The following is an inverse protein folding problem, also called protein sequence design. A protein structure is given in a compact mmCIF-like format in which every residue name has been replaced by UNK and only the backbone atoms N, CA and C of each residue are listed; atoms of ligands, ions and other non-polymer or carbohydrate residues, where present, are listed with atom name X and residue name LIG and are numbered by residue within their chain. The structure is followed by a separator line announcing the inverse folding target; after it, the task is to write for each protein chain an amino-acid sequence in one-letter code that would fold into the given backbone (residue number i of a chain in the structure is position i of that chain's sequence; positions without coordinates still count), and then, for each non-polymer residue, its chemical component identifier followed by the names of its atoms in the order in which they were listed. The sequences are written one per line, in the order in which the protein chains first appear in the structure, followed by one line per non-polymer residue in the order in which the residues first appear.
data_IF_255303799798
#
_entry.id   IF_255303799798
#
_cell.length_a   1.000
_cell.length_b   1.000
_cell.length_c   1.000
_cell.angle_alpha   90.00
_cell.angle_beta   90.00
_cell.angle_gamma   90.00
#
_symmetry.space_group_name_H-M   'P 1'
#
loop_
_entity.id
_entity.type
_entity.pdbx_description
1 polymer ?
#
# COMPACT_ATOMS: atom_id res chain seq x y z
N UNK A 1 14.97 -0.87 -7.28
CA UNK A 1 14.85 -2.19 -7.74
C UNK A 1 13.73 -2.39 -8.25
N UNK A 2 13.13 -2.65 -9.13
CA UNK A 2 11.96 -1.82 -10.30
C UNK A 2 10.77 -3.29 -10.05
N UNK A 3 10.64 -3.80 -8.74
CA UNK A 3 9.33 -4.89 -8.59
C UNK A 3 8.42 -4.39 -8.23
N UNK A 4 7.06 -4.30 -9.06
CA UNK A 4 5.77 -3.54 -9.27
C UNK A 4 4.82 -4.78 -9.71
N UNK A 5 3.69 -5.21 -8.68
CA UNK A 5 2.83 -5.93 -9.29
C UNK A 5 2.16 -5.71 -10.67
N UNK A 6 2.67 -4.78 -11.27
CA UNK A 6 2.46 -4.65 -12.71
C UNK A 6 4.72 -4.94 -13.40
N UNK A 7 4.12 -5.72 -14.37
CA UNK A 7 5.63 -5.96 -14.94
C UNK A 7 6.42 -5.13 -15.32
N UNK A 8 6.09 -3.79 -15.87
CA UNK A 8 6.94 -2.86 -16.25
C UNK A 8 6.52 -1.32 -16.06
N UNK A 9 7.54 -0.85 -15.32
CA UNK A 9 7.69 0.72 -14.77
C UNK A 9 7.47 1.46 -16.15
N UNK A 10 5.99 2.44 -16.32
CA UNK A 10 6.43 3.56 -17.25
C UNK A 10 7.54 4.36 -16.87
N UNK A 11 7.94 5.36 -18.26
CA UNK A 11 8.54 6.72 -18.08
C UNK A 11 7.84 7.64 -16.92
N UNK A 12 6.45 7.82 -16.74
CA UNK A 12 6.21 8.85 -15.78
C UNK A 12 5.97 8.05 -14.37
N UNK A 13 6.14 7.13 -13.87
CA UNK A 13 6.43 6.91 -12.59
C UNK A 13 7.73 6.32 -12.50
N UNK A 14 9.02 6.13 -13.19
CA UNK A 14 10.59 6.06 -13.33
C UNK A 14 10.29 7.98 -12.26
N UNK A 15 10.11 8.78 -13.23
CA UNK A 15 10.55 10.18 -12.83
C UNK A 15 9.91 10.62 -11.45
N UNK A 16 8.82 10.00 -11.26
CA UNK A 16 7.76 10.34 -9.75
C UNK A 16 8.70 9.72 -8.83
N UNK A 17 8.59 8.77 -9.11
CA UNK A 17 9.79 7.64 -7.99
C UNK A 17 10.86 8.58 -7.86
N UNK A 18 11.51 8.78 -8.42
CA UNK A 18 12.71 9.58 -8.41
C UNK A 18 12.99 10.80 -7.78
N UNK A 19 11.51 11.62 -8.36
CA UNK A 19 10.79 12.93 -7.63
C UNK A 19 11.13 12.14 -5.66
N UNK A 20 10.05 11.37 -5.61
CA UNK A 20 9.78 11.45 -4.19
C UNK A 20 10.68 10.58 -3.64
N UNK A 21 12.34 9.63 -4.02
CA UNK A 21 13.35 9.37 -3.88
C UNK A 21 14.26 10.87 -3.47
N UNK A 22 14.99 11.94 -4.85
CA UNK A 22 15.00 12.90 -4.21
C UNK A 22 14.66 13.96 -2.75
N UNK A 23 13.13 13.87 -2.79
CA UNK A 23 12.55 15.27 -1.67
C UNK A 23 12.74 13.96 -0.46
N UNK A 24 11.78 13.01 -0.38
CA UNK A 24 11.27 12.75 1.25
C UNK A 24 12.34 11.67 1.61
N UNK A 25 13.98 11.96 1.33
CA UNK A 25 15.05 11.08 2.15
C UNK A 25 15.92 11.73 1.97
N UNK A 26 16.63 11.31 1.13
CA UNK A 26 18.45 12.57 1.64
C UNK A 26 17.93 14.11 1.17
N UNK A 27 16.98 14.69 0.69
CA UNK A 27 17.14 16.40 1.25
C UNK A 27 16.72 16.73 2.76
N UNK A 28 15.64 15.82 3.08
CA UNK A 28 15.21 15.52 4.89
C UNK A 28 16.62 15.00 5.70
N UNK A 29 17.17 14.30 5.39
CA UNK A 29 18.34 14.49 6.12
C UNK A 29 19.42 14.99 6.17
N UNK A 30 19.59 15.82 4.74
CA UNK A 30 20.87 16.56 4.55
C UNK A 30 20.31 18.05 5.21
N UNK A 31 18.84 18.29 4.86
CA UNK A 31 18.53 19.20 6.18
C UNK A 31 17.75 19.21 7.12
N UNK A 32 18.24 19.64 8.10
CA UNK A 32 17.60 18.96 8.93
C UNK A 32 16.06 19.97 9.66
N UNK A 33 16.41 21.52 9.25
CA UNK A 33 15.46 22.41 8.98
C UNK A 33 14.55 22.01 8.33
N UNK A 34 13.34 22.17 8.57
CA UNK A 34 12.15 22.92 8.12
C UNK A 34 11.89 23.67 6.85
N UNK A 35 12.33 24.80 7.59
CA UNK A 35 12.24 25.65 6.23
C UNK A 35 13.52 25.61 4.93
N UNK A 36 14.66 25.53 5.78
CA UNK A 36 15.22 25.07 4.30
C UNK A 36 14.84 24.06 3.50
N UNK A 37 14.49 22.96 3.57
CA UNK A 37 13.67 21.47 3.30
C UNK A 37 13.20 22.55 2.38
N UNK A 38 11.87 23.33 2.73
CA UNK A 38 11.11 23.93 1.73
C UNK A 38 11.37 24.67 0.47
N UNK A 39 12.52 25.15 1.15
CA UNK A 39 13.16 25.85 0.01
C UNK A 39 13.29 25.39 -1.24
N UNK A 40 14.46 24.34 -0.71
CA UNK A 40 14.96 23.50 -1.71
C UNK A 40 13.94 22.71 -1.96
N UNK A 41 13.00 21.70 -1.31
CA UNK A 41 11.87 21.35 -2.49
C UNK A 41 11.25 22.15 -3.41
N UNK A 42 11.12 23.80 -2.99
CA UNK A 42 10.49 24.33 -4.42
C UNK A 42 11.29 24.34 -5.68
N UNK A 43 12.40 24.70 -5.38
CA UNK A 43 13.46 25.00 -6.59
C UNK A 43 13.40 23.30 -6.99
N UNK A 44 13.59 22.09 -6.25
CA UNK A 44 13.22 21.04 -7.05
C UNK A 44 12.15 20.92 -8.27
N UNK A 45 11.19 21.89 -7.39
CA UNK A 45 9.89 21.29 -8.54
C UNK A 45 9.51 22.32 -9.48
N UNK A 46 10.34 23.59 -9.19
CA UNK A 46 10.40 24.34 -10.42
C UNK A 46 11.31 23.75 -11.49
N UNK A 47 12.61 23.04 -11.42
CA UNK A 47 13.58 22.09 -12.26
C UNK A 47 12.78 21.34 -12.94
N UNK A 48 12.22 20.86 -12.11
CA UNK A 48 11.11 19.44 -12.67
C UNK A 48 9.85 19.84 -13.52
N UNK A 49 8.98 20.94 -13.46
CA UNK A 49 8.03 21.73 -14.28
C UNK A 49 8.89 22.62 -15.53
N UNK A 50 10.06 22.70 -15.61
CA UNK A 50 11.11 23.26 -16.93
C UNK A 50 11.17 22.00 -17.81
N UNK A 51 11.74 21.01 -17.20
CA UNK A 51 12.09 19.49 -18.37
C UNK A 51 10.34 18.81 -18.17
N UNK A 52 9.15 19.33 -18.79
CA UNK A 52 8.06 18.73 -18.12
C UNK A 52 7.24 18.76 -20.19
N UNK A 53 7.53 19.66 -20.25
CA UNK A 53 7.08 19.30 -21.81
C UNK A 53 7.58 19.25 -22.98
N UNK A 54 8.63 18.66 -22.69
CA UNK A 54 9.33 18.00 -23.51
C UNK A 54 8.83 16.86 -24.54
N UNK A 55 8.81 16.78 -25.86
CA UNK A 55 8.36 15.68 -26.20
C UNK A 55 8.85 14.39 -26.64
N UNK A 56 10.19 14.74 -27.08
CA UNK A 56 11.26 13.82 -27.60
C UNK A 56 11.60 12.52 -26.35
N UNK A 57 11.67 11.35 -26.24
CA UNK A 57 11.56 10.35 -25.27
C UNK A 57 12.62 9.79 -25.25
N UNK A 58 13.65 10.17 -26.81
CA UNK A 58 15.33 9.39 -26.31
C UNK A 58 15.85 10.60 -25.07
N UNK A 59 15.68 11.67 -25.35
CA UNK A 59 15.86 13.24 -24.68
C UNK A 59 15.63 12.87 -23.06
N UNK A 60 14.27 12.66 -22.96
CA UNK A 60 13.82 11.97 -21.74
C UNK A 60 14.27 11.04 -21.13
N UNK A 61 15.30 10.11 -21.69
CA UNK A 61 15.35 8.68 -20.89
C UNK A 61 16.90 9.20 -20.77
N UNK A 62 17.76 10.25 -21.54
CA UNK A 62 18.75 11.01 -20.90
C UNK A 62 18.99 11.49 -19.73
N UNK A 63 18.02 12.29 -20.03
CA UNK A 63 18.22 13.47 -18.89
C UNK A 63 17.42 12.66 -17.69
N UNK A 64 16.48 11.45 -17.45
CA UNK A 64 16.21 10.88 -16.48
C UNK A 64 17.40 9.77 -15.72
N UNK A 65 18.28 9.51 -16.48
CA UNK A 65 19.68 8.94 -16.49
C UNK A 65 20.67 9.47 -15.62
N UNK A 66 21.24 10.99 -16.47
CA UNK A 66 21.56 11.78 -15.38
C UNK A 66 21.20 12.62 -14.73
N UNK A 67 19.64 12.73 -14.38
CA UNK A 67 19.15 12.85 -12.93
C UNK A 67 19.31 11.63 -11.85
N UNK A 68 19.27 10.54 -12.27
CA UNK A 68 19.40 9.34 -11.54
C UNK A 68 21.27 9.35 -10.98
N UNK A 69 22.18 9.76 -11.97
CA UNK A 69 23.44 9.66 -11.43
C UNK A 69 24.05 10.90 -10.36
N UNK A 70 23.44 11.82 -11.07
CA UNK A 70 23.47 13.43 -9.98
C UNK A 70 22.68 12.67 -8.46
N UNK A 71 21.77 12.15 -8.76
CA UNK A 71 21.34 11.53 -7.81
C UNK A 71 22.20 10.57 -6.77
N UNK A 72 22.52 10.00 -7.10
CA UNK A 72 23.63 8.85 -6.83
C UNK A 72 24.74 9.59 -6.11
N UNK A 73 25.32 10.30 -6.69
CA UNK A 73 26.60 11.03 -6.21
C UNK A 73 26.00 11.65 -4.79
N UNK A 74 25.21 12.51 -4.69
CA UNK A 74 24.49 13.17 -3.85
C UNK A 74 23.78 12.80 -2.34
N UNK A 75 23.91 10.95 -2.34
CA UNK A 75 22.86 10.65 -1.50
C UNK A 75 23.40 10.62 -0.44
N UNK A 76 22.99 11.11 1.03
CA UNK A 76 23.07 10.96 2.20
C UNK A 76 23.80 9.39 2.63
N UNK A 77 24.64 9.32 2.80
CA UNK A 77 25.16 8.09 3.97
C UNK A 77 24.30 7.35 4.76
N UNK A 78 23.38 7.86 5.36
CA UNK A 78 22.50 7.35 6.64
C UNK A 78 21.33 7.67 6.28
N UNK A 79 19.97 7.68 5.44
CA UNK A 79 18.94 8.61 5.03
C UNK A 79 18.24 8.50 6.33
N UNK A 80 17.13 9.29 6.30
CA UNK A 80 16.07 9.18 6.92
C UNK A 80 15.14 8.50 6.89
N UNK A 81 15.22 6.81 7.29
CA UNK A 81 14.02 5.97 7.08
C UNK A 81 12.98 5.83 8.28
N UNK A 82 11.82 5.60 7.76
CA UNK A 82 10.49 6.05 9.31
C UNK A 82 10.30 4.32 9.80
N UNK A 83 10.39 4.43 10.87
CA UNK A 83 10.76 2.91 12.33
C UNK A 83 9.78 2.43 12.06
N UNK A 84 8.33 2.17 11.52
CA UNK A 84 7.91 0.88 10.35
C UNK A 84 8.20 0.76 8.61
N UNK A 85 8.99 1.42 8.71
CA UNK A 85 8.80 1.31 6.41
C UNK A 85 10.85 0.34 6.78
N UNK A 86 10.21 -0.31 5.69
CA UNK A 86 11.56 -1.38 5.97
C UNK A 86 12.79 -0.86 5.95
N UNK A 87 13.83 -1.03 6.85
CA UNK A 87 15.21 -0.80 7.20
C UNK A 87 15.26 0.18 8.09
N UNK A 88 13.82 0.62 8.48
CA UNK A 88 13.89 1.33 9.74
C UNK A 88 14.13 0.63 11.30
N UNK A 89 14.27 0.53 12.33
CA UNK A 89 14.33 0.42 13.73
C UNK A 89 13.09 -0.34 14.03
N UNK A 90 12.56 -0.29 14.09
CA UNK A 90 10.66 -1.16 14.76
C UNK A 90 10.48 -1.58 13.24
N UNK A 91 11.03 -1.64 12.07
CA UNK A 91 10.28 -3.14 10.99
C UNK A 91 10.70 -4.05 11.67
N UNK A 92 9.02 -4.32 11.70
CA UNK A 92 8.39 -6.02 11.56
C UNK A 92 8.75 -6.37 13.39
N UNK A 93 8.85 -5.27 14.24
CA UNK A 93 8.76 -5.31 15.20
C UNK A 93 7.91 -6.03 16.47
N UNK A 94 6.58 -5.48 15.66
CA UNK A 94 5.06 -5.87 16.14
C UNK A 94 4.74 -7.51 15.46
N UNK A 95 5.64 -7.68 14.82
CA UNK A 95 5.18 -9.22 14.28
C UNK A 95 5.16 -10.53 14.77
N UNK A 96 5.95 -10.93 15.67
CA UNK A 96 6.08 -11.66 16.97
C UNK A 96 4.25 -11.39 17.64
N UNK A 97 4.12 -10.18 17.93
CA UNK A 97 2.51 -10.55 18.42
C UNK A 97 1.52 -10.70 16.94
N UNK A 98 1.95 -10.82 15.78
CA UNK A 98 0.80 -11.07 14.76
C UNK A 98 0.49 -12.86 14.77
N UNK A 99 -0.48 -12.76 15.69
CA UNK A 99 -1.21 -14.17 15.58
C UNK A 99 -2.16 -14.52 14.60
N UNK A 100 -1.55 -15.61 13.38
CA UNK A 100 -2.76 -16.03 12.86
C UNK A 100 -3.84 -16.13 13.19
N UNK A 101 -5.54 -15.67 12.63
CA UNK A 101 -6.84 -16.57 12.63
C UNK A 101 -7.33 -17.84 13.19
N UNK A 102 -5.95 -18.87 12.09
CA UNK A 102 -5.91 -20.10 12.19
C UNK A 102 -6.10 -20.89 13.22
N UNK A 103 -4.86 -19.72 14.09
CA UNK A 103 -4.23 -20.79 15.71
C UNK A 103 -5.70 -20.60 16.33
N UNK A 104 -6.40 -19.80 16.15
CA UNK A 104 -7.92 -19.59 17.32
C UNK A 104 -8.87 -20.52 17.29
N UNK A 105 -9.40 -20.97 16.00
CA UNK A 105 -9.99 -21.57 15.83
C UNK A 105 -9.85 -23.38 16.48
N UNK A 106 -8.56 -23.60 16.68
CA UNK A 106 -8.41 -24.71 17.78
C UNK A 106 -8.42 -24.94 19.01
N UNK A 107 -9.25 -23.85 19.55
CA UNK A 107 -9.47 -23.33 21.10
C UNK A 107 -10.72 -23.21 21.40
N UNK A 108 -11.68 -23.11 20.75
CA UNK A 108 -13.69 -23.04 20.56
C UNK A 108 -14.14 -23.29 20.00
N UNK A 109 -14.91 -24.04 20.25
CA UNK A 109 -16.20 -24.34 19.20
C UNK A 109 -17.37 -23.79 18.70
N UNK A 110 -17.20 -22.41 19.24
CA UNK A 110 -18.38 -21.57 18.78
C UNK A 110 -17.64 -20.55 17.53
N UNK A 111 -16.70 -20.40 17.22
CA UNK A 111 -16.25 -19.87 15.73
C UNK A 111 -16.28 -20.91 14.19
N UNK A 112 -16.70 -22.02 15.02
CA UNK A 112 -16.53 -23.30 13.42
C UNK A 112 -17.66 -22.68 12.44
N UNK A 113 -18.74 -21.81 13.18
CA UNK A 113 -19.57 -21.44 12.25
C UNK A 113 -19.32 -19.80 11.19
N UNK A 114 -18.49 -19.15 11.41
CA UNK A 114 -17.35 -18.29 10.88
C UNK A 114 -16.65 -19.14 9.62
N UNK A 115 -15.97 -20.11 9.86
CA UNK A 115 -15.51 -20.84 9.07
C UNK A 115 -16.28 -21.72 7.69
N UNK A 116 -17.56 -22.52 8.30
CA UNK A 116 -18.22 -22.67 7.59
C UNK A 116 -18.57 -22.02 6.75
N UNK A 117 -18.77 -20.92 6.81
CA UNK A 117 -19.18 -19.29 6.26
C UNK A 117 -18.53 -19.52 4.84
N UNK A 118 -17.34 -19.07 5.28
CA UNK A 118 -16.01 -19.33 4.65
C UNK A 118 -16.12 -20.56 3.17
N UNK A 119 -15.93 -21.51 3.70
CA UNK A 119 -16.22 -22.53 3.12
C UNK A 119 -17.16 -23.06 1.53
N UNK A 120 -18.34 -22.21 2.13
CA UNK A 120 -19.41 -21.77 1.29
C UNK A 120 -19.32 -21.06 0.31
N UNK A 121 -18.32 -19.91 0.65
CA UNK A 121 -17.84 -18.47 -0.12
C UNK A 121 -15.97 -19.07 -0.66
N UNK A 122 -16.28 -20.25 -0.38
CA UNK A 122 -14.38 -20.73 -0.85
C UNK A 122 -15.02 -21.49 -2.49
N UNK A 123 -15.84 -22.10 -2.32
CA UNK A 123 -16.14 -22.99 -3.79
C UNK A 123 -16.82 -21.81 -4.91
N UNK A 124 -17.88 -21.48 -4.34
CA UNK A 124 -18.63 -19.96 -5.27
C UNK A 124 -16.85 -19.64 -6.09
N UNK A 125 -16.09 -18.58 -5.11
CA UNK A 125 -15.01 -18.61 -5.39
C UNK A 125 -13.85 -19.08 -6.27
N UNK A 126 -13.73 -20.29 -5.94
CA UNK A 126 -12.76 -20.68 -7.11
C UNK A 126 -13.57 -21.33 -8.30
N UNK A 127 -15.04 -21.58 -8.23
CA UNK A 127 -15.42 -21.90 -9.89
C UNK A 127 -15.94 -20.89 -10.55
N UNK A 128 -15.58 -19.20 -9.95
CA UNK A 128 -15.63 -17.93 -10.81
C UNK A 128 -14.52 -17.87 -11.09
N UNK A 129 -13.36 -18.24 -10.23
CA UNK A 129 -11.63 -18.21 -10.98
C UNK A 129 -11.51 -19.16 -11.93
N UNK A 130 -12.08 -20.35 -11.78
CA UNK A 130 -11.72 -21.40 -12.84
C UNK A 130 -12.47 -20.85 -13.97
N UNK A 131 -13.27 -20.28 -14.35
CA UNK A 131 -14.07 -19.08 -15.23
C UNK A 131 -13.17 -18.09 -16.05
N UNK A 132 -13.27 -17.23 -15.26
CA UNK A 132 -12.13 -15.88 -15.24
C UNK A 132 -10.94 -16.73 -15.76
N UNK A 133 -10.37 -17.68 -14.81
CA UNK A 133 -8.77 -17.80 -15.79
C UNK A 133 -8.91 -18.78 -17.19
N UNK A 134 -9.95 -19.11 -17.49
CA UNK A 134 -9.41 -19.76 -18.87
C UNK A 134 -9.77 -18.40 -19.59
N UNK A 135 -10.35 -17.24 -19.39
CA UNK A 135 -10.72 -16.80 -20.49
C UNK A 135 -9.42 -15.52 -20.83
N UNK A 136 -8.41 -15.09 -19.56
CA UNK A 136 -7.65 -14.83 -18.98
C UNK A 136 -6.02 -15.41 -19.28
N UNK A 137 -4.61 -14.88 -19.68
CA UNK A 137 -3.37 -15.00 -19.91
C UNK A 137 -3.03 -14.96 -18.88
N UNK A 138 -2.22 -16.41 -18.25
CA UNK A 138 -1.32 -16.08 -16.75
C UNK A 138 -0.68 -14.82 -16.31
N UNK A 139 -0.12 -13.98 -17.31
CA UNK A 139 0.49 -13.28 -16.79
C UNK A 139 -0.17 -11.86 -17.06
N UNK A 140 -1.42 -11.55 -16.89
CA UNK A 140 -1.69 -10.76 -16.62
C UNK A 140 -2.79 -10.76 -15.09
N UNK A 141 -2.72 -11.58 -14.64
CA UNK A 141 -2.74 -12.11 -13.37
C UNK A 141 -2.38 -11.50 -12.20
N UNK A 142 -0.94 -11.36 -12.27
CA UNK A 142 -0.30 -10.52 -11.23
C UNK A 142 -0.49 -9.54 -11.29
N UNK A 143 -1.03 -8.57 -11.89
CA UNK A 143 -1.10 -7.34 -12.69
C UNK A 143 -2.50 -6.71 -11.80
N UNK A 144 -3.95 -7.52 -11.56
CA UNK A 144 -4.86 -6.91 -11.53
C UNK A 144 -5.39 -7.30 -9.54
N UNK A 145 -5.81 -6.18 -9.06
CA UNK A 145 -6.14 -6.69 -7.62
C UNK A 145 -7.60 -7.67 -7.64
N UNK A 146 -7.79 -8.33 -6.90
CA UNK A 146 -8.60 -9.61 -6.71
C UNK A 146 -10.04 -8.43 -7.42
N UNK A 147 -10.48 -9.17 -8.37
CA UNK A 147 -11.62 -8.66 -8.73
C UNK A 147 -13.03 -8.08 -7.87
N UNK A 148 -13.85 -7.01 -7.90
CA UNK A 148 -14.62 -6.77 -7.02
C UNK A 148 -16.08 -8.07 -7.53
N UNK A 149 -16.80 -8.08 -6.27
CA UNK A 149 -17.68 -8.82 -6.25
C UNK A 149 -18.97 -8.37 -7.43
N UNK A 150 -19.44 -9.20 -8.56
CA UNK A 150 -20.33 -8.84 -9.76
C UNK A 150 -21.37 -8.72 -9.59
N UNK A 151 -22.10 -9.65 -8.39
CA UNK A 151 -23.43 -9.74 -7.92
C UNK A 151 -24.17 -9.20 -6.69
N UNK A 152 -25.25 -9.01 -6.43
CA UNK A 152 -25.21 -8.70 -4.91
C UNK A 152 -25.24 -9.95 -4.23
N UNK A 153 -24.37 -10.19 -3.23
CA UNK A 153 -24.16 -10.89 -1.94
C UNK A 153 -22.74 -11.65 -2.23
N UNK A 154 -22.38 -11.80 -3.53
CA UNK A 154 -21.18 -12.45 -3.56
C UNK A 154 -19.75 -11.69 -2.88
N UNK A 155 -19.14 -12.33 -2.16
CA UNK A 155 -18.03 -11.96 -1.81
C UNK A 155 -16.37 -11.84 -2.46
N UNK A 156 -15.48 -10.85 -2.66
CA UNK A 156 -14.70 -10.78 -3.46
C UNK A 156 -13.67 -11.68 -3.93
N UNK A 157 -12.77 -12.28 -4.52
CA UNK A 157 -11.96 -13.58 -4.82
C UNK A 157 -10.98 -13.29 -3.48
N UNK A 158 -10.79 -14.26 -3.03
CA UNK A 158 -9.12 -14.58 -1.95
C UNK A 158 -9.44 -13.51 -0.50
N UNK A 159 -10.50 -12.81 -0.80
CA UNK A 159 -10.97 -11.88 0.00
C UNK A 159 -10.61 -11.95 2.10
N UNK A 160 -10.62 -13.73 2.10
CA UNK A 160 -10.28 -13.69 3.34
C UNK A 160 -8.88 -13.43 3.87
N UNK A 161 -7.68 -13.67 3.49
CA UNK A 161 -6.20 -13.22 4.07
C UNK A 161 -6.17 -11.53 3.83
N UNK A 162 -7.04 -10.80 3.37
CA UNK A 162 -7.15 -9.69 3.27
C UNK A 162 -7.92 -8.92 4.42
N UNK A 163 -8.90 -9.63 4.95
CA UNK A 163 -9.89 -9.43 5.97
C UNK A 163 -9.52 -9.33 7.21
N UNK A 164 -8.60 -10.94 7.33
CA UNK A 164 -8.65 -11.23 8.64
C UNK A 164 -7.11 -11.25 8.84
N UNK A 165 -6.48 -10.07 8.49
CA UNK A 165 -4.70 -9.61 8.26
C UNK A 165 -4.97 -9.35 10.33
N UNK A 166 -4.12 -9.82 10.86
CA UNK A 166 -3.82 -9.44 12.45
C UNK A 166 -3.82 -8.10 12.35
N UNK A 167 -3.72 -7.35 12.74
CA UNK A 167 -4.13 -5.36 13.26
C UNK A 167 -2.57 -5.24 13.83
N UNK A 168 -2.38 -3.62 13.15
CA UNK A 168 -0.78 -3.55 13.66
C UNK A 168 -0.45 -3.51 14.95
N UNK A 169 -2.20 -3.13 16.25
CA UNK A 169 -1.75 -2.79 17.25
C UNK A 169 -2.90 -4.19 18.00
N UNK A 170 -1.93 -4.95 18.42
CA UNK A 170 -1.59 -5.71 19.58
C UNK A 170 -2.14 -5.41 20.69
N UNK A 171 -1.72 -3.72 21.07
CA UNK A 171 -1.76 -3.26 22.35
C UNK A 171 -2.78 -2.83 22.34
N UNK A 172 -4.10 -2.83 23.03
CA UNK A 172 -4.86 -1.79 23.85
C UNK A 172 -5.59 -1.04 23.38
N UNK A 173 -6.28 -1.21 22.10
CA UNK A 173 -7.98 -1.26 21.63
C UNK A 173 -8.87 -1.74 20.93
N UNK A 174 -9.45 -2.86 21.78
CA UNK A 174 -10.81 -3.79 22.19
C UNK A 174 -11.36 -2.50 21.21
N UNK A 175 -11.86 -2.92 19.58
CA UNK A 175 -12.24 -2.71 18.81
C UNK A 175 -13.57 -3.64 19.02
N UNK A 176 -14.68 -2.65 19.92
CA UNK A 176 -15.88 -3.36 20.09
C UNK A 176 -16.57 -3.65 18.62
N UNK A 177 -16.79 -4.75 18.57
CA UNK A 177 -17.51 -5.33 17.49
C UNK A 177 -19.09 -5.05 17.75
N UNK A 178 -19.26 -3.78 17.02
CA UNK A 178 -20.86 -2.91 17.07
C UNK A 178 -21.82 -4.29 16.42
N UNK A 179 -22.26 -5.15 17.16
CA UNK A 179 -23.39 -5.76 16.38
C UNK A 179 -23.98 -4.90 15.08
N UNK A 180 -23.86 -5.21 13.90
CA UNK A 180 -24.83 -4.36 12.59
C UNK A 180 -25.80 -5.75 12.44
N UNK A 181 -26.65 -5.21 13.45
CA UNK A 181 -28.06 -5.63 12.75
C UNK A 181 -29.38 -4.36 13.08
N UNK A 182 -28.86 -4.23 11.69
CA UNK A 182 -29.61 -3.07 10.62
C UNK A 182 -29.62 -2.52 9.81
N UNK A 183 -30.51 -2.08 8.82
CA UNK A 183 -30.59 -2.19 7.50
C UNK A 183 -29.78 -0.79 6.87
N UNK A 184 -28.55 -1.40 5.98
CA UNK A 184 -27.42 -0.37 5.08
C UNK A 184 -26.83 0.82 5.99
N UNK A 185 -26.07 1.03 6.40
CA UNK A 185 -25.61 2.26 6.08
C UNK A 185 -24.66 2.87 4.92
N UNK A 186 -24.97 3.90 4.19
CA UNK A 186 -24.20 4.58 3.42
C UNK A 186 -22.70 5.07 3.75
N UNK A 187 -21.29 3.98 3.44
CA UNK A 187 -20.02 4.85 3.41
C UNK A 187 -20.07 6.61 3.29
N UNK A 188 -20.07 6.88 4.35
CA UNK A 188 -19.71 8.68 4.79
C UNK A 188 -18.56 8.81 6.10
N UNK A 189 -17.58 8.73 5.57
CA UNK A 189 -16.66 9.04 6.03
C UNK A 189 -16.79 10.86 6.81
N UNK A 190 -16.96 10.73 7.40
CA UNK A 190 -17.19 12.62 8.40
C UNK A 190 -16.47 12.53 9.09
N UNK A 191 -14.91 12.86 9.37
CA UNK A 191 -13.61 12.84 9.88
C UNK A 191 -14.50 14.11 11.22
N UNK A 192 -15.04 13.54 12.04
CA UNK A 192 -15.20 14.51 13.02
C UNK A 192 -13.79 15.20 14.20
N UNK A 193 -12.96 16.10 14.03
CA UNK A 193 -11.82 16.34 14.53
C UNK A 193 -12.74 16.29 16.07
N UNK A 194 -11.82 15.70 17.66
CA UNK A 194 -11.63 15.54 19.09
C UNK A 194 -11.74 17.69 19.05
N UNK A 195 -12.96 18.16 19.92
CA UNK A 195 -12.36 19.35 20.50
C UNK A 195 -11.20 19.35 22.02
N UNK A 196 -10.38 19.97 21.96
CA UNK A 196 -9.12 19.60 23.27
C UNK A 196 -10.64 19.79 24.35
N UNK A 197 -10.36 19.66 25.78
CA UNK A 197 -10.72 19.46 26.83
C UNK A 197 -9.27 20.91 27.49
N UNK A 198 -10.38 21.79 27.40
CA UNK A 198 -9.93 22.58 28.93
C UNK A 198 -10.59 22.45 29.97
#
# INVERSE_FOLDING_TARGET
MSFCICPYLTRPHKVLRLYRRALCRPLESDCVHRDKHRGFACLMRVQGEEQKNGKDVVKATELLREAEEEFWHSRHPQPHIFPESPGGTSYEGDECHKVSERCLGDWQPSREREREKWGESWERELKRLQEESRSVVPTLRLCTPPAPAQKEGDLPHLWWHTVTRPTWTALGEELSVLHMNGPRPKLCFLWRPRKPQL
#
